data_IF_156038301371
#
_entry.id   IF_156038301371
#
_cell.length_a   1.000
_cell.length_b   1.000
_cell.length_c   1.000
_cell.angle_alpha   90.00
_cell.angle_beta   90.00
_cell.angle_gamma   90.00
#
_symmetry.space_group_name_H-M   'P 1'
#
loop_
_entity.id
_entity.type
_entity.pdbx_description
1 polymer ?
#
# COMPACT_ATOMS: atom_id res chain seq x y z
N UNK A 1 15.26 -51.20 48.02
CA UNK A 1 14.63 -50.13 48.69
C UNK A 1 15.41 -49.08 48.72
N UNK A 2 14.64 -47.63 48.34
CA UNK A 2 14.84 -46.41 49.00
C UNK A 2 13.44 -45.85 48.25
N UNK A 3 13.00 -44.87 48.50
CA UNK A 3 11.48 -44.37 47.96
C UNK A 3 12.06 -43.00 48.05
N UNK A 4 11.19 -41.92 47.12
CA UNK A 4 10.41 -40.48 47.37
C UNK A 4 9.44 -40.35 46.36
N UNK A 5 8.44 -40.12 46.76
CA UNK A 5 6.89 -39.64 45.88
C UNK A 5 7.03 -37.92 46.44
N UNK A 6 6.57 -37.29 44.73
CA UNK A 6 5.99 -36.00 45.67
C UNK A 6 4.76 -35.71 44.58
N UNK A 7 3.71 -35.24 45.31
CA UNK A 7 1.80 -35.66 45.00
C UNK A 7 1.95 -34.18 44.45
N UNK A 8 0.91 -33.57 43.72
CA UNK A 8 0.46 -32.65 43.78
C UNK A 8 -1.09 -32.52 44.29
N UNK A 9 -1.40 -31.41 45.13
CA UNK A 9 -2.30 -30.67 45.36
C UNK A 9 -3.33 -29.02 45.34
N UNK A 10 -4.06 -29.91 44.93
CA UNK A 10 -5.36 -28.63 44.23
C UNK A 10 -5.91 -27.90 45.84
N UNK A 11 -6.45 -27.00 46.17
CA UNK A 11 -7.12 -26.20 47.04
C UNK A 11 -7.52 -25.14 46.81
N UNK A 12 -8.99 -24.84 46.79
CA UNK A 12 -10.01 -23.86 46.36
C UNK A 12 -10.38 -23.14 47.64
N UNK A 13 -10.35 -21.89 47.90
CA UNK A 13 -11.74 -21.00 48.52
C UNK A 13 -10.96 -19.69 48.97
N UNK A 14 -12.63 -18.77 48.42
CA UNK A 14 -12.92 -17.56 49.13
C UNK A 14 -13.67 -17.59 50.34
N UNK A 15 -14.43 -16.78 51.32
CA UNK A 15 -14.56 -15.53 50.68
C UNK A 15 -14.59 -14.85 52.19
N UNK A 16 -14.66 -12.76 52.64
CA UNK A 16 -15.84 -12.44 52.97
C UNK A 16 -14.89 -10.98 53.55
N UNK A 17 -15.48 -9.82 52.27
CA UNK A 17 -16.26 -8.89 52.51
C UNK A 17 -15.84 -7.38 53.61
N UNK A 18 -15.98 -6.14 53.12
CA UNK A 18 -16.61 -5.47 52.45
C UNK A 18 -16.78 -4.01 52.53
N UNK A 19 -17.44 -3.08 51.46
CA UNK A 19 -17.33 -1.50 51.74
C UNK A 19 -16.26 -0.76 51.11
N UNK A 20 -16.69 0.77 50.17
CA UNK A 20 -18.08 1.13 49.71
C UNK A 20 -17.75 2.25 48.31
N UNK A 21 -19.49 2.35 47.74
CA UNK A 21 -19.16 2.84 46.22
C UNK A 21 -18.84 4.04 45.84
N UNK A 22 -18.92 3.69 44.08
CA UNK A 22 -19.81 4.37 43.35
C UNK A 22 -19.05 4.53 42.35
N UNK A 23 -20.07 4.04 41.38
CA UNK A 23 -20.29 4.07 39.79
C UNK A 23 -20.15 5.50 38.75
N UNK A 24 -19.28 5.48 37.95
CA UNK A 24 -19.80 5.64 36.27
C UNK A 24 -18.67 5.08 35.49
N UNK A 25 -19.94 5.35 34.20
CA UNK A 25 -19.53 4.57 32.94
C UNK A 25 -18.36 4.95 31.56
N UNK A 26 -18.04 3.82 31.13
CA UNK A 26 -17.52 3.62 29.80
C UNK A 26 -18.17 4.93 28.86
N UNK A 27 -17.52 5.02 28.14
CA UNK A 27 -17.59 5.59 26.76
C UNK A 27 -16.42 5.36 25.31
N UNK A 28 -16.77 5.31 24.65
CA UNK A 28 -15.87 4.32 23.24
C UNK A 28 -16.43 5.95 22.38
N UNK A 29 -15.29 6.89 22.12
CA UNK A 29 -15.43 8.10 20.97
C UNK A 29 -15.31 7.17 19.28
N UNK A 30 -16.29 6.91 18.87
CA UNK A 30 -16.37 6.65 17.56
C UNK A 30 -16.44 8.06 16.97
N UNK A 31 -15.55 8.47 15.91
CA UNK A 31 -15.59 9.56 15.03
C UNK A 31 -16.44 9.36 13.92
N UNK A 32 -17.49 9.59 13.84
CA UNK A 32 -18.27 10.38 12.33
C UNK A 32 -18.91 11.36 12.05
N UNK A 33 -18.41 11.69 10.83
CA UNK A 33 -18.05 13.16 9.50
C UNK A 33 -19.64 12.47 9.29
N UNK A 34 -20.26 13.23 9.45
CA UNK A 34 -21.87 13.76 8.71
C UNK A 34 -21.79 14.52 8.11
N UNK A 35 -22.36 14.31 6.68
CA UNK A 35 -22.45 15.43 5.55
C UNK A 35 -23.79 15.73 5.87
N UNK A 36 -24.10 17.00 6.10
CA UNK A 36 -25.09 17.57 6.11
C UNK A 36 -25.24 18.27 4.21
N UNK A 37 -26.50 17.61 4.05
CA UNK A 37 -27.08 17.61 2.68
C UNK A 37 -28.44 19.09 2.77
N UNK A 38 -28.26 20.18 2.56
CA UNK A 38 -29.52 21.18 3.37
C UNK A 38 -30.36 21.39 1.84
N UNK A 39 -32.09 20.75 1.89
CA UNK A 39 -32.83 20.24 0.81
C UNK A 39 -34.14 21.45 1.39
N UNK A 40 -33.48 22.67 0.52
CA UNK A 40 -34.70 23.52 1.04
C UNK A 40 -36.05 23.38 0.00
N UNK A 41 -36.81 23.23 0.35
CA UNK A 41 -38.63 23.60 -0.95
C UNK A 41 -38.64 24.22 -1.27
N UNK A 42 -39.10 24.79 -2.18
CA UNK A 42 -40.18 25.75 -2.40
C UNK A 42 -40.03 27.52 -2.82
N UNK A 43 -39.89 27.75 -4.04
CA UNK A 43 -40.76 28.98 -4.69
C UNK A 43 -41.13 28.79 -5.85
N UNK A 44 -42.50 29.31 -5.48
CA UNK A 44 -43.47 28.77 -6.95
C UNK A 44 -43.29 29.93 -7.78
N UNK A 45 -43.89 29.26 -9.16
CA UNK A 45 -43.78 29.72 -10.30
C UNK A 45 -44.51 30.93 -10.40
N UNK A 46 -44.34 32.14 -10.89
CA UNK A 46 -44.86 33.38 -11.78
C UNK A 46 -44.43 33.33 -12.87
N UNK A 47 -45.07 33.33 -13.33
CA UNK A 47 -45.54 33.53 -14.84
C UNK A 47 -45.88 34.99 -15.21
N UNK A 48 -44.60 35.88 -15.43
CA UNK A 48 -45.08 37.35 -16.50
C UNK A 48 -44.74 37.77 -17.63
N UNK A 49 -45.54 37.94 -18.38
CA UNK A 49 -45.65 37.97 -19.62
C UNK A 49 -45.14 39.41 -20.18
N UNK A 50 -44.21 39.44 -21.28
CA UNK A 50 -43.34 40.67 -21.88
C UNK A 50 -44.80 41.68 -22.57
N UNK A 51 -44.45 42.98 -22.56
CA UNK A 51 -43.91 43.31 -24.12
C UNK A 51 -42.75 44.05 -24.30
N UNK A 52 -42.29 44.34 -25.42
CA UNK A 52 -41.40 44.30 -26.20
C UNK A 52 -40.93 46.11 -26.23
N UNK A 53 -39.54 46.34 -26.11
CA UNK A 53 -39.38 47.09 -27.35
C UNK A 53 -37.69 46.98 -27.32
N UNK A 54 -36.82 47.54 -28.75
CA UNK A 54 -35.69 47.25 -29.01
C UNK A 54 -35.12 47.75 -29.01
N UNK A 55 -33.90 46.13 -29.13
CA UNK A 55 -32.52 46.94 -28.62
C UNK A 55 -31.23 45.41 -29.15
N UNK A 56 -31.15 45.74 -30.44
CA UNK A 56 -29.99 44.88 -30.61
C UNK A 56 -28.78 44.99 -30.31
N UNK A 57 -28.26 44.61 -29.11
CA UNK A 57 -27.11 44.46 -28.88
C UNK A 57 -26.55 42.86 -29.14
N UNK A 58 -25.84 43.18 -31.02
CA UNK A 58 -25.26 41.71 -30.88
C UNK A 58 -23.78 41.44 -30.07
N UNK A 59 -23.54 41.42 -28.86
CA UNK A 59 -22.58 40.99 -28.27
C UNK A 59 -22.31 39.57 -28.43
N UNK A 60 -21.07 39.68 -29.80
CA UNK A 60 -20.47 38.50 -30.33
C UNK A 60 -19.86 38.05 -29.24
N UNK A 61 -20.59 36.11 -29.20
CA UNK A 61 -20.16 35.58 -28.02
C UNK A 61 -18.09 35.17 -29.00
N UNK A 62 -18.04 35.52 -27.67
CA UNK A 62 -16.02 35.15 -28.29
C UNK A 62 -15.98 33.94 -27.55
N UNK A 63 -16.04 32.98 -28.61
CA UNK A 63 -15.64 31.52 -28.45
C UNK A 63 -14.17 31.81 -28.08
N UNK A 64 -14.00 31.58 -26.74
CA UNK A 64 -12.96 30.74 -26.18
C UNK A 64 -12.05 29.82 -26.88
N UNK A 65 -11.08 29.89 -27.74
CA UNK A 65 -10.85 28.66 -28.49
C UNK A 65 -10.38 27.51 -26.88
N UNK A 66 -10.74 26.59 -26.70
CA UNK A 66 -10.72 25.57 -25.87
C UNK A 66 -8.63 25.16 -26.41
N UNK A 67 -8.01 25.27 -25.59
CA UNK A 67 -6.43 24.91 -26.04
C UNK A 67 -6.56 23.59 -26.47
N UNK A 68 -5.88 23.44 -27.38
CA UNK A 68 -5.44 21.86 -28.46
C UNK A 68 -5.37 20.77 -26.93
N UNK A 69 -5.54 20.13 -26.69
CA UNK A 69 -5.53 19.04 -25.74
C UNK A 69 -4.25 18.49 -26.75
N UNK A 70 -3.30 18.64 -26.44
CA UNK A 70 -1.34 17.43 -26.58
C UNK A 70 -2.10 16.17 -26.86
N UNK A 71 -2.08 15.83 -27.92
CA UNK A 71 -2.56 13.63 -28.03
C UNK A 71 -1.57 13.81 -26.67
N UNK A 72 -1.96 12.56 -25.67
CA UNK A 72 -1.73 12.13 -24.02
C UNK A 72 -0.73 10.67 -25.31
N UNK A 73 0.71 10.94 -24.85
CA UNK A 73 1.54 9.76 -25.18
C UNK A 73 1.46 8.76 -25.22
N UNK A 74 0.31 7.47 -25.74
CA UNK A 74 0.14 6.50 -25.39
C UNK A 74 1.55 5.54 -25.42
N UNK A 75 1.90 5.11 -24.47
CA UNK A 75 2.60 4.48 -23.71
C UNK A 75 2.33 2.92 -23.79
N UNK A 76 3.26 1.99 -25.36
CA UNK A 76 3.28 0.77 -25.15
C UNK A 76 4.39 -0.03 -24.68
N UNK A 77 4.22 -1.16 -24.35
CA UNK A 77 4.98 -1.94 -23.89
C UNK A 77 4.86 -3.62 -24.36
N UNK A 78 5.83 -4.61 -24.70
CA UNK A 78 5.87 -5.44 -24.61
C UNK A 78 6.25 -6.92 -24.09
N UNK A 79 5.38 -8.24 -23.20
CA UNK A 79 5.33 -8.42 -22.87
C UNK A 79 5.43 -10.16 -23.45
N UNK A 80 5.97 -11.40 -22.81
CA UNK A 80 6.16 -12.62 -23.44
C UNK A 80 5.05 -13.49 -22.72
N UNK A 81 5.18 -13.40 -20.95
CA UNK A 81 4.75 -13.72 -20.03
C UNK A 81 3.17 -13.72 -19.28
N UNK A 82 2.76 -12.50 -19.20
CA UNK A 82 1.40 -11.89 -19.21
C UNK A 82 0.46 -11.46 -19.98
N UNK A 83 -0.49 -11.82 -19.91
CA UNK A 83 -1.55 -11.13 -21.07
C UNK A 83 -1.61 -9.53 -21.34
N UNK A 84 -1.04 -9.63 -21.93
CA UNK A 84 -1.86 -7.61 -22.59
C UNK A 84 -3.13 -6.93 -22.75
N UNK A 85 -3.89 -6.30 -21.74
CA UNK A 85 -5.20 -6.12 -22.16
C UNK A 85 -5.19 -4.90 -22.50
N UNK A 86 -6.03 -4.31 -23.67
CA UNK A 86 -6.15 -2.78 -24.15
C UNK A 86 -7.82 -2.02 -23.39
N UNK A 87 -7.41 -0.70 -22.82
CA UNK A 87 -8.93 -0.40 -22.40
C UNK A 87 -8.51 0.87 -23.13
N UNK A 88 -10.33 1.58 -23.32
CA UNK A 88 -10.27 2.53 -24.03
C UNK A 88 -10.72 3.24 -22.63
N UNK A 89 -9.74 4.79 -22.64
CA UNK A 89 -9.93 5.99 -21.44
C UNK A 89 -10.10 6.98 -22.43
N UNK A 90 -11.44 7.52 -22.12
CA UNK A 90 -11.97 8.54 -23.30
C UNK A 90 -11.60 8.89 -24.29
N UNK A 91 -11.42 8.05 -25.49
CA UNK A 91 -10.76 7.88 -26.64
C UNK A 91 -9.30 8.05 -26.52
N UNK A 92 -8.70 7.37 -25.24
CA UNK A 92 -7.43 7.05 -25.49
C UNK A 92 -7.24 5.38 -25.55
N UNK A 93 -6.45 5.10 -25.93
CA UNK A 93 -5.99 3.80 -25.68
C UNK A 93 -5.07 3.11 -24.65
N UNK A 94 -5.12 2.77 -24.05
CA UNK A 94 -4.19 2.31 -23.40
C UNK A 94 -4.11 0.49 -22.67
N UNK A 95 -2.49 0.44 -22.34
CA UNK A 95 -2.06 -1.05 -22.58
C UNK A 95 -2.29 -1.31 -20.90
N UNK A 96 -2.93 -2.42 -20.63
CA UNK A 96 -2.70 -3.14 -19.15
C UNK A 96 -2.31 -4.65 -19.05
N UNK A 97 -1.99 -4.84 -18.06
CA UNK A 97 -2.06 -6.19 -17.26
C UNK A 97 -2.96 -6.40 -15.89
N UNK A 98 -3.92 -6.73 -16.16
CA UNK A 98 -4.98 -7.44 -14.99
C UNK A 98 -4.08 -8.07 -14.20
N UNK A 99 -3.92 -7.55 -12.55
CA UNK A 99 -3.77 -8.74 -12.04
C UNK A 99 -4.38 -9.83 -11.24
N UNK A 100 -4.03 -10.97 -10.75
CA UNK A 100 -4.49 -11.89 -10.06
C UNK A 100 -3.79 -12.81 -9.51
N UNK A 101 -4.55 -14.19 -8.56
CA UNK A 101 -3.64 -14.92 -8.12
C UNK A 101 -3.12 -16.21 -8.67
N UNK A 102 -4.59 -16.03 -9.76
CA UNK A 102 -4.33 -17.03 -10.78
C UNK A 102 -3.13 -16.95 -11.86
N UNK A 103 -2.37 -15.38 -12.11
CA UNK A 103 -1.28 -15.42 -12.65
C UNK A 103 0.23 -15.57 -11.64
N UNK A 104 -0.01 -16.41 -10.35
CA UNK A 104 1.10 -16.32 -9.23
C UNK A 104 2.37 -17.79 -10.27
N UNK A 105 1.28 -18.40 -10.79
CA UNK A 105 2.24 -19.41 -11.58
C UNK A 105 3.27 -19.10 -12.85
N UNK A 106 3.04 -18.05 -12.94
CA UNK A 106 4.07 -17.01 -13.65
C UNK A 106 5.03 -16.34 -13.36
N UNK A 107 4.88 -16.41 -12.50
CA UNK A 107 5.61 -15.84 -11.25
C UNK A 107 7.75 -15.62 -11.42
N UNK A 108 7.64 -17.35 -11.53
CA UNK A 108 8.82 -18.32 -12.13
C UNK A 108 9.38 -17.88 -13.03
N UNK A 109 8.62 -17.99 -13.95
CA UNK A 109 9.55 -17.42 -15.49
C UNK A 109 9.57 -15.66 -16.15
N UNK A 110 8.45 -14.66 -14.60
CA UNK A 110 9.05 -13.67 -14.69
C UNK A 110 10.19 -13.02 -14.12
N UNK A 111 10.60 -13.84 -12.76
CA UNK A 111 11.90 -13.79 -12.49
C UNK A 111 12.81 -14.55 -12.81
N UNK A 112 13.13 -15.21 -14.16
CA UNK A 112 13.78 -15.89 -14.12
C UNK A 112 15.37 -15.15 -14.21
N UNK A 113 16.02 -16.02 -13.40
CA UNK A 113 17.33 -14.92 -13.74
C UNK A 113 17.66 -14.19 -12.19
N UNK A 114 16.54 -13.74 -11.33
CA UNK A 114 16.53 -13.76 -10.11
C UNK A 114 16.39 -14.67 -9.14
N UNK A 115 17.60 -14.43 -8.06
CA UNK A 115 17.48 -15.36 -7.16
C UNK A 115 17.23 -14.78 -6.06
N UNK A 116 17.91 -13.90 -5.00
CA UNK A 116 17.68 -12.81 -4.84
C UNK A 116 16.76 -11.66 -5.01
N UNK A 117 15.96 -10.91 -3.85
CA UNK A 117 15.27 -9.77 -4.21
C UNK A 117 15.49 -9.06 -3.09
N UNK A 118 16.54 -7.79 -3.26
CA UNK A 118 16.76 -7.14 -2.07
C UNK A 118 15.72 -5.80 -1.96
N UNK A 119 14.97 -5.72 -1.16
CA UNK A 119 14.10 -4.31 -0.37
C UNK A 119 14.72 -3.63 0.45
N UNK A 120 15.08 -2.75 -0.01
CA UNK A 120 16.12 -1.71 0.62
C UNK A 120 15.30 -0.50 1.18
N UNK A 121 14.86 -0.67 2.84
CA UNK A 121 14.30 0.29 3.46
C UNK A 121 12.99 -0.25 4.17
N UNK A 122 12.57 0.19 5.31
CA UNK A 122 11.17 -0.06 5.89
C UNK A 122 10.35 0.97 6.20
N UNK A 123 10.21 1.91 5.30
CA UNK A 123 9.53 3.38 5.60
C UNK A 123 7.62 2.02 5.47
N UNK A 124 6.79 3.28 4.63
CA UNK A 124 5.51 2.71 4.20
C UNK A 124 5.16 1.93 3.03
N UNK A 125 6.04 1.59 2.28
CA UNK A 125 6.08 0.61 1.13
C UNK A 125 6.41 -0.82 1.47
N UNK A 126 8.04 -0.32 2.17
CA UNK A 126 8.91 -1.87 2.74
C UNK A 126 8.59 -2.96 3.37
N UNK A 127 7.42 -2.75 4.52
CA UNK A 127 6.84 -4.09 5.08
C UNK A 127 5.73 -4.32 4.05
N UNK A 128 4.93 -3.65 3.13
CA UNK A 128 3.95 -3.87 2.71
C UNK A 128 3.99 -4.82 1.48
N UNK A 129 5.29 -4.42 0.24
CA UNK A 129 5.81 -4.72 -0.38
C UNK A 129 6.80 -6.68 -0.88
N UNK A 130 7.31 -6.25 0.83
CA UNK A 130 8.35 -7.56 1.20
C UNK A 130 7.25 -8.75 1.62
N UNK A 131 6.47 -8.10 2.48
CA UNK A 131 5.61 -8.94 2.69
C UNK A 131 4.55 -9.68 1.57
N UNK A 132 4.39 -8.86 0.49
CA UNK A 132 3.33 -9.16 -0.59
C UNK A 132 4.30 -10.28 -1.57
N UNK A 133 5.61 -9.91 -1.70
CA UNK A 133 6.38 -10.86 -2.55
C UNK A 133 6.82 -12.03 -2.32
N UNK A 134 7.31 -11.97 -0.43
CA UNK A 134 7.42 -13.32 0.48
C UNK A 134 5.80 -14.02 -0.07
N UNK A 135 5.18 -13.99 -0.05
CA UNK A 135 3.57 -14.63 0.06
C UNK A 135 3.51 -15.11 -1.38
N UNK A 136 3.52 -14.48 -1.81
CA UNK A 136 3.03 -14.92 -3.50
C UNK A 136 4.43 -15.48 -4.33
N UNK A 137 5.64 -15.41 -3.38
CA UNK A 137 6.37 -16.78 -3.56
C UNK A 137 6.30 -17.86 -2.88
N UNK A 138 5.97 -17.83 -1.96
CA UNK A 138 5.41 -18.74 -0.90
C UNK A 138 4.88 -19.95 -1.73
N UNK A 139 3.69 -19.06 -1.98
CA UNK A 139 2.71 -19.72 -3.00
C UNK A 139 3.11 -20.32 -4.40
N UNK A 140 4.03 -20.41 -4.93
CA UNK A 140 4.52 -21.03 -5.97
C UNK A 140 5.36 -21.68 -5.61
N UNK A 141 5.78 -21.56 -4.54
CA UNK A 141 7.18 -22.52 -3.91
C UNK A 141 8.73 -22.48 -4.79
N UNK A 142 8.75 -20.59 -5.05
CA UNK A 142 10.09 -20.54 -5.40
C UNK A 142 10.87 -20.60 -4.70
N UNK A 143 11.95 -20.54 -5.10
CA UNK A 143 13.61 -20.55 -4.63
C UNK A 143 13.75 -18.96 -4.42
N UNK A 144 13.50 -17.88 -4.70
CA UNK A 144 14.07 -16.60 -4.68
C UNK A 144 13.65 -15.79 -3.08
N UNK A 145 15.02 -15.67 -2.65
CA UNK A 145 14.75 -14.96 -1.53
C UNK A 145 14.33 -13.58 -1.74
N UNK A 146 13.54 -13.28 -0.72
CA UNK A 146 13.32 -11.93 -0.12
C UNK A 146 13.86 -10.90 0.66
N UNK A 147 15.51 -10.43 1.06
CA UNK A 147 16.08 -10.58 1.86
C UNK A 147 15.69 -8.45 1.58
N UNK A 148 16.00 -8.21 3.05
CA UNK A 148 15.63 -6.70 3.47
C UNK A 148 16.92 -6.05 3.72
N UNK A 149 17.45 -4.99 3.73
CA UNK A 149 18.65 -4.07 3.62
C UNK A 149 18.33 -2.73 4.25
N UNK A 150 18.66 -2.55 5.80
CA UNK A 150 18.63 -1.38 6.78
C UNK A 150 20.26 -1.22 6.93
N UNK A 151 19.93 0.52 6.86
CA UNK A 151 21.15 1.20 7.69
C UNK A 151 21.38 0.50 9.05
N UNK A 152 22.54 0.44 9.66
CA UNK A 152 23.08 -0.16 10.57
C UNK A 152 22.72 0.74 11.81
N UNK A 153 22.20 -0.06 12.70
CA UNK A 153 21.44 0.93 14.17
C UNK A 153 20.01 1.30 13.70
N UNK A 154 19.86 1.20 12.25
CA UNK A 154 17.88 1.32 12.42
C UNK A 154 17.16 0.77 13.12
N UNK A 155 16.49 1.41 13.78
CA UNK A 155 14.93 1.82 14.94
C UNK A 155 13.98 0.37 14.02
N UNK A 156 13.74 0.25 12.61
CA UNK A 156 12.91 -0.49 11.90
C UNK A 156 13.53 -2.38 11.96
N UNK A 157 14.60 -2.04 12.58
CA UNK A 157 15.10 -3.65 12.85
C UNK A 157 14.26 -4.72 13.07
N UNK A 158 13.87 -3.95 14.29
CA UNK A 158 12.67 -4.70 15.89
C UNK A 158 11.68 -5.08 14.56
N UNK A 159 11.12 -4.20 14.13
CA UNK A 159 9.63 -4.66 13.03
C UNK A 159 10.29 -5.61 12.19
N UNK A 160 11.21 -5.01 11.42
CA UNK A 160 11.44 -6.35 10.22
C UNK A 160 11.57 -7.83 10.53
N UNK A 161 12.32 -7.90 11.86
CA UNK A 161 12.18 -9.40 12.70
C UNK A 161 10.38 -9.88 13.57
N UNK A 162 9.79 -8.66 13.64
CA UNK A 162 8.88 -9.13 14.14
C UNK A 162 7.83 -8.80 12.66
N UNK A 163 8.09 -8.52 11.30
CA UNK A 163 7.37 -9.22 10.36
C UNK A 163 7.77 -10.65 9.74
N UNK A 164 8.99 -11.33 10.64
CA UNK A 164 9.34 -12.87 10.43
C UNK A 164 10.94 -12.50 9.20
N UNK A 165 11.22 -11.40 9.16
CA UNK A 165 12.30 -11.19 8.82
C UNK A 165 13.62 -11.05 9.98
N UNK A 166 14.67 -11.91 9.43
CA UNK A 166 15.64 -11.95 10.31
C UNK A 166 16.96 -12.65 9.54
N UNK A 167 18.15 -12.09 10.47
CA UNK A 167 19.43 -12.42 9.82
C UNK A 167 19.61 -13.72 10.08
N UNK A 168 18.99 -14.93 11.12
CA UNK A 168 19.10 -15.79 11.41
C UNK A 168 19.32 -16.82 9.97
N UNK A 169 17.76 -16.06 8.85
CA UNK A 169 17.39 -16.89 8.17
C UNK A 169 17.70 -15.94 6.68
N UNK A 170 18.49 -15.22 6.88
CA UNK A 170 19.46 -14.38 5.59
C UNK A 170 18.36 -13.63 5.12
N UNK A 171 17.58 -13.24 5.89
CA UNK A 171 16.45 -12.22 4.90
C UNK A 171 16.29 -10.98 5.74
N UNK A 172 17.43 -10.58 6.30
CA UNK A 172 17.69 -9.31 7.26
C UNK A 172 19.08 -8.88 6.99
N UNK A 173 19.38 -7.76 6.62
CA UNK A 173 20.68 -7.45 6.89
C UNK A 173 21.05 -5.63 6.43
N UNK A 174 22.34 -5.81 6.21
CA UNK A 174 22.89 -3.87 5.65
C UNK A 174 22.30 -4.16 4.58
N UNK A 175 22.18 -2.54 4.08
CA UNK A 175 21.96 -2.49 3.07
C UNK A 175 22.76 -2.84 1.62
N UNK A 176 24.42 -2.37 2.12
CA UNK A 176 25.53 -2.08 0.90
C UNK A 176 25.56 -4.47 0.69
N UNK A 177 25.35 -5.12 1.89
CA UNK A 177 25.69 -6.61 1.84
C UNK A 177 24.22 -6.96 0.83
N UNK A 178 23.08 -6.25 1.00
CA UNK A 178 21.54 -6.99 0.49
C UNK A 178 21.45 -6.43 -0.83
N UNK A 179 22.14 -5.50 -0.68
CA UNK A 179 22.08 -4.81 -2.65
C UNK A 179 23.22 -5.58 -3.20
N UNK A 180 24.53 -6.23 -3.02
CA UNK A 180 25.90 -6.69 -3.46
C UNK A 180 24.90 -8.24 -3.78
N UNK A 181 24.47 -8.98 -2.97
CA UNK A 181 23.72 -10.13 -3.29
C UNK A 181 22.25 -10.22 -4.03
N UNK A 182 21.86 -8.91 -4.27
CA UNK A 182 20.76 -8.66 -5.17
C UNK A 182 20.25 -8.95 -6.64
N UNK A 183 20.13 -9.45 -7.09
CA UNK A 183 20.16 -9.35 -8.81
C UNK A 183 18.93 -8.20 -9.05
N UNK A 184 17.68 -8.24 -8.17
CA UNK A 184 16.92 -7.27 -8.42
C UNK A 184 16.71 -6.52 -6.67
N UNK A 185 16.84 -5.19 -6.80
CA UNK A 185 16.99 -4.30 -6.14
C UNK A 185 15.56 -3.02 -5.90
N UNK A 186 14.98 -3.21 -4.76
CA UNK A 186 13.84 -2.10 -4.90
C UNK A 186 14.58 -1.11 -3.41
N UNK A 187 14.40 0.04 -3.97
CA UNK A 187 15.19 0.90 -2.92
C UNK A 187 13.71 1.45 -3.19
N UNK A 188 13.28 1.38 -1.93
CA UNK A 188 12.22 1.94 -0.84
C UNK A 188 12.31 3.06 0.30
N UNK A 189 14.00 3.94 0.20
CA UNK A 189 13.81 4.61 1.17
C UNK A 189 13.48 6.06 0.76
N UNK A 190 13.36 7.11 1.76
CA UNK A 190 12.94 8.60 1.30
C UNK A 190 13.39 8.88 -0.21
N UNK A 191 13.07 9.96 -1.10
CA UNK A 191 13.56 10.46 -2.00
C UNK A 191 15.04 11.37 -1.97
N UNK A 192 15.27 12.05 -0.52
CA UNK A 192 15.93 12.77 -0.03
C UNK A 192 17.12 11.69 0.33
N UNK A 193 16.59 10.58 0.63
CA UNK A 193 17.96 9.34 1.11
C UNK A 193 18.38 9.08 -0.08
N UNK A 194 17.83 8.60 -1.23
CA UNK A 194 18.27 8.43 -2.71
C UNK A 194 19.29 9.08 -3.17
N UNK A 195 18.70 10.85 -3.60
CA UNK A 195 19.56 11.98 -3.74
C UNK A 195 21.12 11.74 -3.32
N UNK A 196 21.25 11.29 -2.05
CA UNK A 196 22.56 11.19 -1.14
C UNK A 196 22.93 10.18 -1.52
N UNK A 197 22.36 8.60 -1.58
CA UNK A 197 22.67 7.78 -1.52
C UNK A 197 23.41 7.31 -3.14
N UNK A 198 22.81 7.57 -4.27
CA UNK A 198 22.81 7.73 -5.71
C UNK A 198 24.20 7.64 -6.21
N UNK A 199 25.11 8.49 -5.39
CA UNK A 199 26.26 9.05 -5.81
C UNK A 199 26.99 7.69 -5.05
N UNK A 200 26.82 6.88 -4.10
CA UNK A 200 27.94 5.71 -3.63
C UNK A 200 27.28 4.46 -4.80
N UNK A 201 26.31 4.47 -5.43
CA UNK A 201 25.92 3.49 -6.08
C UNK A 201 26.47 3.29 -7.51
N UNK A 202 27.95 4.30 -7.80
CA UNK A 202 28.35 4.51 -9.03
C UNK A 202 29.50 3.02 -8.69
N UNK A 203 28.74 2.09 -9.59
CA UNK A 203 30.31 0.69 -9.72
C UNK A 203 31.00 1.15 -10.79
#
# INVERSE_FOLDING_TARGET
MEAATSSFSLALSEPSSLSSSKTLKLVSKTFSLGFATSVSKGLGALRAKAPGFVGASALGAKMVSMPAIKPLTSLDFETNIFKKEKVNLARHDEYIVTGGRDLFPLLPDAFKGIKQIGVIGWGSQGPSQAQNLRDSLAEVKSDIVVKIGLRKGSRSFAEARSAGFTEENGTLGDIWETVSGSDLVLLLISDSAQAVIYGNFRI
#
